data_IF_221395278248
#
_entry.id   IF_221395278248
#
_cell.length_a   1.000
_cell.length_b   1.000
_cell.length_c   1.000
_cell.angle_alpha   90.00
_cell.angle_beta   90.00
_cell.angle_gamma   90.00
#
_symmetry.space_group_name_H-M   'P 1'
#
loop_
_entity.id
_entity.type
_entity.pdbx_description
1 polymer ?
#
# COMPACT_ATOMS: atom_id res chain seq x y z
N UNK A 1 18.53 18.39 21.81
CA UNK A 1 17.23 17.60 21.67
C UNK A 1 16.67 17.67 20.29
N UNK A 2 17.54 18.46 19.21
CA UNK A 2 17.29 18.73 17.66
C UNK A 2 17.29 17.33 16.83
N UNK A 3 18.57 16.51 17.33
CA UNK A 3 18.39 14.98 16.51
C UNK A 3 17.35 14.09 16.42
N UNK A 4 16.88 14.41 17.44
CA UNK A 4 15.40 12.68 17.74
C UNK A 4 14.31 13.08 16.54
N UNK A 5 13.96 14.69 16.51
CA UNK A 5 12.80 15.50 15.57
C UNK A 5 13.17 14.85 14.38
N UNK A 6 14.31 15.30 13.62
CA UNK A 6 14.75 14.66 12.67
C UNK A 6 14.47 13.37 12.44
N UNK A 7 14.72 12.36 13.27
CA UNK A 7 14.51 10.86 13.08
C UNK A 7 13.45 10.52 13.18
N UNK A 8 12.50 11.13 13.62
CA UNK A 8 10.90 11.24 13.58
C UNK A 8 9.99 11.28 12.27
N UNK A 9 10.89 12.81 11.95
CA UNK A 9 10.04 12.93 11.00
C UNK A 9 10.34 11.96 9.38
N UNK A 10 11.90 11.48 9.45
CA UNK A 10 12.44 10.44 8.99
C UNK A 10 11.54 9.16 8.55
N UNK A 11 11.11 8.38 9.90
CA UNK A 11 10.52 7.74 9.76
C UNK A 11 8.75 8.07 9.70
N UNK A 12 8.48 9.14 9.85
CA UNK A 12 7.25 9.19 9.26
C UNK A 12 6.75 9.08 7.65
N UNK A 13 8.19 10.17 6.99
CA UNK A 13 7.83 9.77 5.38
C UNK A 13 8.19 8.43 5.41
N UNK A 14 9.30 7.43 5.87
CA UNK A 14 8.68 6.16 5.43
C UNK A 14 8.10 5.28 5.43
N UNK A 15 6.99 5.55 7.02
CA UNK A 15 5.72 5.40 6.61
C UNK A 15 4.74 6.08 5.95
N UNK A 16 4.73 6.93 5.87
CA UNK A 16 3.96 7.00 4.26
C UNK A 16 4.32 7.00 3.15
N UNK A 17 5.29 6.49 3.27
CA UNK A 17 6.01 6.26 1.64
C UNK A 17 5.53 4.66 1.68
N UNK A 18 5.74 3.94 2.85
CA UNK A 18 5.13 2.68 3.18
C UNK A 18 3.81 2.30 2.73
N UNK A 19 3.18 3.30 2.90
CA UNK A 19 1.47 3.29 2.70
C UNK A 19 0.58 4.09 1.21
N UNK A 20 1.23 4.55 0.56
CA UNK A 20 1.53 4.66 -1.09
C UNK A 20 0.87 3.20 -1.78
N UNK A 21 1.56 2.30 -1.71
CA UNK A 21 1.24 1.03 -2.46
C UNK A 21 -0.14 0.64 -2.24
N UNK A 22 -0.58 0.46 -0.54
CA UNK A 22 -2.09 0.17 -0.29
C UNK A 22 -2.40 1.26 -0.87
N UNK A 23 -2.58 2.44 -0.63
CA UNK A 23 -3.25 3.78 -1.17
C UNK A 23 -3.62 3.42 -3.02
N UNK A 24 -2.87 3.32 -3.29
CA UNK A 24 -2.30 2.95 -5.19
C UNK A 24 -3.51 1.22 -5.43
N UNK A 25 -3.62 0.82 -4.61
CA UNK A 25 -4.03 -0.43 -4.72
C UNK A 25 -5.62 -0.29 -4.01
N UNK A 26 -6.20 0.87 -3.06
CA UNK A 26 -7.54 1.33 -3.04
C UNK A 26 -8.14 2.21 -4.14
N UNK A 27 -7.51 2.75 -4.65
CA UNK A 27 -7.45 3.39 -5.80
C UNK A 27 -7.43 2.75 -7.14
N UNK A 28 -6.85 1.74 -7.53
CA UNK A 28 -6.74 0.51 -8.67
C UNK A 28 -8.33 -0.05 -8.38
N UNK A 29 -8.49 -0.51 -7.14
CA UNK A 29 -10.05 -0.96 -7.13
C UNK A 29 -10.96 -0.10 -7.09
N UNK A 30 -11.01 0.92 -7.39
CA UNK A 30 -12.01 1.99 -7.46
C UNK A 30 -12.23 2.73 -8.65
N UNK A 31 -11.07 2.41 -9.50
CA UNK A 31 -10.84 2.56 -10.77
C UNK A 31 -11.36 1.59 -11.32
N UNK A 32 -11.44 0.73 -11.50
CA UNK A 32 -11.71 -0.90 -11.75
C UNK A 32 -13.34 -1.09 -11.41
N UNK A 33 -14.16 -0.09 -10.52
CA UNK A 33 -15.31 -0.43 -9.87
C UNK A 33 -16.00 0.69 -10.74
N UNK A 34 -15.74 1.92 -10.52
CA UNK A 34 -16.09 3.23 -11.57
C UNK A 34 -15.87 2.90 -13.20
N UNK A 35 -14.85 1.75 -13.66
CA UNK A 35 -14.65 2.27 -14.92
C UNK A 35 -15.53 0.91 -16.10
N UNK A 36 -17.09 0.47 -14.82
CA UNK A 36 -17.99 -0.38 -15.64
C UNK A 36 -17.60 -1.39 -15.91
N UNK A 37 -16.30 -1.99 -16.16
CA UNK A 37 -15.74 -3.07 -16.48
C UNK A 37 -15.98 -4.79 -15.57
N UNK A 38 -17.20 -4.36 -14.62
CA UNK A 38 -17.23 -5.35 -13.31
C UNK A 38 -19.14 -4.83 -13.20
N UNK A 39 -19.85 -5.53 -14.37
CA UNK A 39 -21.28 -5.72 -14.21
C UNK A 39 -21.35 -6.57 -13.67
N UNK A 40 -22.72 -6.74 -12.88
CA UNK A 40 -23.61 -7.63 -11.66
C UNK A 40 -23.27 -9.10 -12.02
N UNK A 41 -23.18 -9.19 -13.70
CA UNK A 41 -23.46 -10.63 -14.07
C UNK A 41 -21.67 -11.41 -13.93
N UNK A 42 -20.97 -10.58 -13.40
CA UNK A 42 -19.38 -11.16 -13.19
C UNK A 42 -19.59 -12.21 -11.91
N UNK A 43 -19.49 -13.63 -11.68
CA UNK A 43 -19.07 -14.37 -10.46
C UNK A 43 -17.70 -13.89 -10.20
N UNK A 44 -16.94 -13.84 -8.76
CA UNK A 44 -16.22 -13.57 -8.32
C UNK A 44 -15.26 -12.64 -8.08
N UNK A 45 -16.62 -11.10 -7.92
CA UNK A 45 -15.90 -10.17 -7.15
C UNK A 45 -15.11 -9.98 -6.32
N UNK A 46 -15.35 -10.69 -5.54
CA UNK A 46 -14.82 -10.23 -4.04
C UNK A 46 -13.67 -10.96 -3.86
N UNK A 47 -12.94 -11.89 -4.86
CA UNK A 47 -11.83 -12.43 -4.69
C UNK A 47 -11.00 -12.02 -5.32
N UNK A 48 -11.29 -10.81 -6.05
CA UNK A 48 -10.14 -10.25 -7.29
C UNK A 48 -9.95 -8.79 -6.09
N UNK A 49 -10.81 -8.30 -5.47
CA UNK A 49 -10.77 -7.12 -4.72
C UNK A 49 -9.44 -7.76 -3.30
N UNK A 50 -10.34 -9.03 -2.73
CA UNK A 50 -9.01 -9.70 -1.73
C UNK A 50 -7.66 -9.56 -2.54
N UNK A 51 -7.66 -10.23 -3.58
CA UNK A 51 -6.18 -10.35 -4.32
C UNK A 51 -5.28 -9.24 -4.41
N UNK A 52 -6.00 -8.17 -4.78
CA UNK A 52 -5.61 -6.93 -5.06
C UNK A 52 -4.98 -6.63 -3.35
N UNK A 53 -5.90 -6.42 -2.25
CA UNK A 53 -5.85 -5.60 -1.30
C UNK A 53 -4.83 -6.74 -0.49
N UNK A 54 -4.73 -7.37 -0.76
CA UNK A 54 -3.55 -8.35 -0.35
C UNK A 54 -2.14 -8.23 -0.76
N UNK A 55 -2.11 -8.03 -2.13
CA UNK A 55 -1.32 -7.86 -2.80
C UNK A 55 -0.67 -6.06 -2.71
N UNK A 56 -1.53 -5.45 -2.15
CA UNK A 56 -1.16 -4.36 -1.91
C UNK A 56 -0.92 -4.02 0.02
N UNK A 57 -0.65 -4.95 0.59
CA UNK A 57 -0.52 -5.20 2.36
C UNK A 57 0.82 -5.97 2.43
N UNK A 58 1.14 -6.65 1.14
CA UNK A 58 2.37 -7.44 1.20
C UNK A 58 3.24 -6.53 0.27
N UNK A 59 3.28 -5.66 -0.51
CA UNK A 59 3.86 -4.48 -1.23
C UNK A 59 4.14 -3.50 -0.36
N UNK A 60 3.30 -3.25 1.07
CA UNK A 60 3.59 -1.81 2.04
C UNK A 60 4.43 -2.76 3.35
N UNK A 61 4.16 -4.01 3.32
CA UNK A 61 5.26 -5.14 4.21
C UNK A 61 6.50 -5.22 3.52
N UNK A 62 6.64 -5.10 2.20
CA UNK A 62 8.19 -5.38 1.65
C UNK A 62 8.91 -4.07 1.42
N UNK A 63 7.95 -3.03 0.92
CA UNK A 63 8.41 -1.47 0.95
C UNK A 63 9.24 -1.36 2.72
N UNK A 64 8.30 -1.78 3.58
CA UNK A 64 8.41 -1.63 5.19
C UNK A 64 10.07 -2.52 5.42
N UNK A 65 9.61 -3.44 5.35
CA UNK A 65 11.18 -4.60 5.19
C UNK A 65 12.42 -3.65 4.70
N UNK A 66 11.88 -2.91 3.32
CA UNK A 66 13.67 -3.05 2.69
C UNK A 66 14.20 -1.65 3.39
N UNK A 67 13.20 -1.01 3.88
CA UNK A 67 13.67 0.29 4.54
C UNK A 67 14.20 -0.01 5.91
N UNK A 68 13.71 -1.04 6.76
CA UNK A 68 14.29 -1.86 7.92
C UNK A 68 15.77 -1.98 7.50
N UNK A 69 16.06 -3.09 6.62
CA UNK A 69 17.51 -3.66 6.00
C UNK A 69 18.36 -2.62 5.67
N UNK A 70 17.71 -1.66 4.93
CA UNK A 70 18.70 -0.50 4.86
C UNK A 70 19.07 0.30 6.30
N UNK A 71 18.19 0.58 6.90
CA UNK A 71 19.01 1.03 8.32
C UNK A 71 19.95 0.30 9.25
N UNK A 72 20.57 -1.11 8.22
CA UNK A 72 21.10 -1.87 9.33
C UNK A 72 22.11 -2.29 8.20
N UNK A 73 22.71 -2.06 7.23
CA UNK A 73 23.92 -1.86 6.67
C UNK A 73 24.05 -0.49 6.96
#
# INVERSE_FOLDING_TARGET
MSRSLKSHARYAVEVAVAFMPWLISMYVLYWLEYGEIWTVETPHRDKIAVVILAAGMALSFLVQSYFIKRKQQ
#
